data_IF_831656721893
#
_entry.id   IF_831656721893
#
_cell.length_a   1.000
_cell.length_b   1.000
_cell.length_c   1.000
_cell.angle_alpha   90.00
_cell.angle_beta   90.00
_cell.angle_gamma   90.00
#
_symmetry.space_group_name_H-M   'P 1'
#
loop_
_entity.id
_entity.type
_entity.pdbx_description
1 polymer ?
#
# COMPACT_ATOMS: atom_id res chain seq x y z
N UNK A 1 -28.20 9.82 -6.95
CA UNK A 1 -27.49 9.03 -7.28
C UNK A 1 -26.48 8.61 -6.36
N UNK A 2 -25.92 7.45 -5.76
CA UNK A 2 -25.13 7.17 -4.84
C UNK A 2 -24.79 5.38 -4.87
N UNK A 3 -24.18 4.88 -3.48
CA UNK A 3 -23.12 3.71 -4.42
C UNK A 3 -24.42 2.60 -4.00
N UNK A 4 -25.79 3.02 -3.95
CA UNK A 4 -26.94 2.05 -3.80
C UNK A 4 -27.43 1.94 -4.88
N UNK A 5 -27.25 3.00 -5.88
CA UNK A 5 -27.62 2.75 -7.54
C UNK A 5 -26.36 2.52 -8.16
N UNK A 6 -25.25 1.93 -8.13
CA UNK A 6 -24.34 1.65 -8.78
C UNK A 6 -24.11 -0.10 -8.62
N UNK A 7 -24.07 -0.69 -9.50
CA UNK A 7 -23.27 -2.08 -9.76
C UNK A 7 -21.57 -2.00 -9.52
N UNK A 8 -21.04 -2.77 -8.76
CA UNK A 8 -19.21 -2.80 -8.38
C UNK A 8 -19.15 -4.18 -9.41
N UNK A 9 -18.47 -3.68 -10.57
CA UNK A 9 -17.51 -4.65 -11.10
C UNK A 9 -16.61 -4.63 -10.96
N UNK A 10 -15.87 -5.83 -9.98
CA UNK A 10 -14.69 -6.24 -9.61
C UNK A 10 -13.80 -6.90 -10.83
N UNK A 11 -12.83 -5.97 -11.64
CA UNK A 11 -12.27 -6.58 -12.60
C UNK A 11 -11.04 -7.80 -12.03
N UNK A 12 -11.29 -9.34 -12.29
CA UNK A 12 -10.65 -10.23 -11.75
C UNK A 12 -9.59 -10.80 -12.82
N UNK A 13 -9.93 -10.32 -13.73
CA UNK A 13 -9.12 -11.47 -15.33
C UNK A 13 -7.90 -10.64 -15.15
N UNK A 14 -6.92 -11.82 -15.60
CA UNK A 14 -5.23 -11.51 -15.67
C UNK A 14 -4.37 -12.98 -15.34
N UNK A 15 -3.48 -13.48 -15.80
CA UNK A 15 -2.71 -14.60 -15.70
C UNK A 15 -1.81 -14.03 -14.53
N UNK A 16 -1.28 -13.20 -13.93
CA UNK A 16 -0.10 -12.74 -12.38
C UNK A 16 1.04 -13.30 -13.42
N UNK A 17 1.03 -13.11 -14.68
CA UNK A 17 2.59 -13.79 -15.22
C UNK A 17 3.74 -12.93 -14.40
N UNK A 18 3.82 -11.77 -14.23
CA UNK A 18 4.90 -11.29 -13.54
C UNK A 18 5.02 -11.63 -11.81
N UNK A 19 4.28 -12.41 -10.95
CA UNK A 19 3.78 -12.99 -10.07
C UNK A 19 4.18 -13.82 -9.58
N UNK A 20 4.23 -15.18 -10.63
CA UNK A 20 4.27 -16.22 -10.70
C UNK A 20 3.50 -17.02 -10.65
N UNK A 21 2.76 -16.63 -9.45
CA UNK A 21 1.63 -17.39 -8.67
C UNK A 21 -0.06 -16.13 -8.98
N UNK A 22 -1.41 -17.16 -8.47
CA UNK A 22 -2.53 -15.97 -8.81
C UNK A 22 -2.67 -14.96 -7.68
N UNK A 23 -1.88 -13.77 -8.20
CA UNK A 23 -1.87 -13.06 -7.30
C UNK A 23 -3.44 -12.50 -6.00
N UNK A 24 -4.35 -13.12 -6.88
CA UNK A 24 -5.78 -12.96 -6.48
C UNK A 24 -5.99 -13.55 -5.01
N UNK A 25 -5.71 -14.48 -4.86
CA UNK A 25 -5.20 -15.34 -3.77
C UNK A 25 -4.41 -15.41 -2.65
N UNK A 26 -3.54 -13.98 -2.80
CA UNK A 26 -2.33 -14.47 -2.05
C UNK A 26 -2.60 -13.54 -0.59
N UNK A 27 -2.21 -13.59 0.18
CA UNK A 27 -2.70 -13.43 1.89
C UNK A 27 -1.87 -11.98 2.41
N UNK A 28 -2.13 -11.19 2.26
CA UNK A 28 -1.83 -9.78 3.01
C UNK A 28 -1.06 -9.82 4.38
N UNK A 29 -0.99 -8.93 4.93
CA UNK A 29 -0.30 -9.22 6.06
C UNK A 29 -1.44 -9.45 7.55
N UNK A 30 -2.54 -8.91 7.01
CA UNK A 30 -3.45 -9.25 7.79
C UNK A 30 -4.65 -10.98 7.83
N UNK A 31 -4.31 -11.85 6.68
CA UNK A 31 -4.54 -13.09 6.27
C UNK A 31 -5.76 -13.01 4.78
N UNK A 32 -5.71 -11.42 4.45
CA UNK A 32 -6.99 -11.30 4.04
C UNK A 32 -6.34 -11.65 2.52
N UNK A 33 -6.70 -11.65 1.13
CA UNK A 33 -6.57 -12.02 -0.20
C UNK A 33 -6.94 -10.38 -1.04
N UNK A 34 -6.12 -10.16 -1.93
CA UNK A 34 -6.25 -8.36 -2.50
C UNK A 34 -7.78 -9.04 -2.89
N UNK A 35 -8.84 -9.85 -3.81
CA UNK A 35 -9.34 -10.16 -3.94
C UNK A 35 -10.75 -10.24 -3.10
N UNK A 36 -10.43 -10.84 -1.71
CA UNK A 36 -11.77 -10.87 -0.75
C UNK A 36 -11.40 -9.48 0.01
N UNK A 37 -10.36 -8.53 0.17
CA UNK A 37 -10.56 -7.55 0.52
C UNK A 37 -11.47 -6.30 -0.21
N UNK A 38 -11.19 -6.39 -1.51
CA UNK A 38 -11.66 -5.60 -2.46
C UNK A 38 -13.66 -5.90 -2.66
N UNK A 39 -14.00 -7.28 -2.14
CA UNK A 39 -15.45 -7.88 -2.33
C UNK A 39 -15.68 -7.43 -1.27
N UNK A 40 -15.35 -7.49 0.26
CA UNK A 40 -15.78 -7.21 1.02
C UNK A 40 -15.70 -5.48 1.61
N UNK A 41 -14.93 -4.76 1.23
CA UNK A 41 -14.58 -3.48 1.43
C UNK A 41 -16.46 -3.02 0.12
N UNK A 42 -16.61 -3.25 -0.80
CA UNK A 42 -17.53 -3.44 -1.63
C UNK A 42 -19.03 -3.84 -1.02
N UNK A 43 -19.44 -4.83 -1.17
CA UNK A 43 -20.30 -5.08 0.33
C UNK A 43 -20.49 -4.25 1.65
N UNK A 44 -19.77 -3.75 2.34
CA UNK A 44 -20.15 -2.84 3.48
C UNK A 44 -20.50 -1.61 2.98
N UNK A 45 -19.99 -1.39 1.61
CA UNK A 45 -19.98 0.16 1.16
C UNK A 45 -21.59 0.31 0.29
N UNK A 46 -22.03 -0.82 0.68
CA UNK A 46 -23.58 -0.63 0.17
C UNK A 46 -23.76 -0.66 -1.00
N UNK A 47 -23.08 -1.20 -2.17
CA UNK A 47 -23.53 -0.98 -3.63
C UNK A 47 -25.03 -1.73 -3.60
N UNK A 48 -25.54 -1.59 -5.07
CA UNK A 48 -26.73 -2.57 -5.61
C UNK A 48 -26.40 -3.54 -5.67
N UNK A 49 -25.44 -4.07 -6.77
CA UNK A 49 -24.90 -5.08 -6.77
C UNK A 49 -23.19 -5.02 -6.97
N UNK A 50 -22.91 -6.49 -6.99
CA UNK A 50 -21.43 -6.84 -6.97
C UNK A 50 -21.05 -8.06 -8.03
N UNK A 51 -20.85 -7.20 -8.92
CA UNK A 51 -20.42 -8.21 -10.31
C UNK A 51 -18.61 -8.89 -9.90
N UNK A 52 -18.54 -10.21 -10.01
CA UNK A 52 -17.46 -10.46 -10.40
C UNK A 52 -16.64 -11.31 -11.48
N UNK A 53 -15.74 -10.02 -12.47
CA UNK A 53 -15.35 -10.60 -13.68
C UNK A 53 -14.40 -11.40 -13.74
N UNK A 54 -14.40 -12.50 -14.13
CA UNK A 54 -12.73 -13.62 -14.13
C UNK A 54 -12.83 -14.08 -15.27
N UNK A 55 -11.85 -14.59 -15.71
CA UNK A 55 -11.47 -15.53 -17.24
C UNK A 55 -12.07 -16.59 -17.54
N UNK A 56 -12.33 -17.44 -16.36
CA UNK A 56 -13.15 -18.58 -16.15
C UNK A 56 -13.81 -19.11 -15.16
N UNK A 57 -14.42 -19.71 -14.59
CA UNK A 57 -15.20 -20.22 -13.63
C UNK A 57 -14.34 -20.90 -12.89
N UNK A 58 -13.96 -20.67 -11.49
CA UNK A 58 -13.10 -21.94 -10.79
C UNK A 58 -13.90 -21.83 -9.38
N UNK A 59 -13.73 -23.49 -8.72
CA UNK A 59 -14.43 -23.27 -7.29
C UNK A 59 -14.12 -22.55 -6.24
N UNK A 60 -12.92 -21.46 -6.34
CA UNK A 60 -12.39 -20.65 -5.72
C UNK A 60 -12.78 -19.27 -5.68
N UNK A 61 -13.17 -18.66 -7.06
CA UNK A 61 -13.79 -18.39 -7.40
C UNK A 61 -15.52 -17.73 -7.37
N UNK A 62 -15.69 -19.09 -7.46
CA UNK A 62 -17.51 -18.91 -7.00
C UNK A 62 -18.10 -19.32 -5.73
N UNK A 63 -17.22 -20.01 -4.87
CA UNK A 63 -17.13 -19.54 -3.34
C UNK A 63 -16.67 -18.39 -3.06
N UNK A 64 -16.03 -17.67 -3.46
CA UNK A 64 -15.79 -16.59 -3.19
C UNK A 64 -16.44 -15.37 -3.15
N UNK A 65 -16.43 -15.38 -4.59
CA UNK A 65 -18.16 -14.61 -5.08
C UNK A 65 -19.53 -14.94 -4.19
N UNK A 66 -19.90 -16.13 -3.75
CA UNK A 66 -20.99 -16.61 -2.73
C UNK A 66 -20.54 -16.08 -1.22
N UNK A 67 -19.42 -15.93 -0.66
CA UNK A 67 -19.00 -15.55 0.49
C UNK A 67 -19.97 -13.80 0.19
N UNK A 68 -19.55 -13.55 -0.46
CA UNK A 68 -19.32 -12.12 -0.37
C UNK A 68 -20.69 -11.60 -1.31
N UNK A 69 -21.30 -12.45 -2.08
CA UNK A 69 -22.86 -12.42 -2.16
C UNK A 69 -22.71 -11.60 -3.77
N UNK A 70 -21.50 -11.58 -4.67
CA UNK A 70 -21.17 -11.10 -5.66
C UNK A 70 -21.52 -12.19 -7.00
N UNK A 71 -21.68 -11.75 -7.90
CA UNK A 71 -22.23 -12.54 -8.81
C UNK A 71 -21.39 -12.81 -10.00
N UNK A 72 -20.79 -14.23 -9.92
CA UNK A 72 -19.37 -14.57 -10.70
C UNK A 72 -19.60 -14.46 -12.14
N UNK A 73 -18.90 -13.94 -12.72
CA UNK A 73 -19.43 -13.71 -14.88
C UNK A 73 -17.75 -14.36 -15.48
N UNK A 74 -18.02 -14.54 -16.09
CA UNK A 74 -16.93 -15.51 -16.82
C UNK A 74 -16.80 -14.91 -18.36
N UNK A 75 -15.78 -15.22 -18.97
CA UNK A 75 -15.80 -14.52 -20.49
C UNK A 75 -15.68 -15.90 -21.36
N UNK A 76 -16.24 -16.16 -22.57
CA UNK A 76 -16.37 -16.87 -23.37
C UNK A 76 -15.32 -17.24 -24.03
N UNK A 77 -14.34 -16.29 -23.94
CA UNK A 77 -12.96 -16.77 -24.56
C UNK A 77 -11.86 -16.83 -23.33
N UNK A 78 -11.15 -17.18 -22.89
CA UNK A 78 -10.08 -16.65 -21.96
C UNK A 78 -9.06 -15.95 -22.35
N UNK A 79 -8.19 -15.31 -21.60
CA UNK A 79 -7.27 -14.71 -21.30
C UNK A 79 -7.48 -13.42 -22.90
N UNK A 80 -8.53 -12.59 -22.59
CA UNK A 80 -9.20 -11.31 -23.33
C UNK A 80 -8.72 -10.01 -22.57
N UNK A 81 -8.20 -10.13 -21.30
CA UNK A 81 -7.89 -9.31 -20.23
C UNK A 81 -8.87 -7.52 -20.03
N UNK A 82 -8.23 -7.13 -19.04
CA UNK A 82 -9.57 -6.20 -18.73
C UNK A 82 -10.64 -5.73 -19.32
N UNK A 83 -10.53 -5.51 -20.54
CA UNK A 83 -11.38 -5.44 -22.09
C UNK A 83 -12.65 -6.19 -21.63
N UNK A 84 -12.17 -7.35 -21.49
CA UNK A 84 -13.89 -8.76 -21.56
C UNK A 84 -14.11 -8.88 -20.18
N UNK A 85 -13.88 -8.14 -18.82
CA UNK A 85 -14.32 -8.46 -17.60
C UNK A 85 -15.36 -7.14 -17.83
N UNK A 86 -14.84 -6.01 -18.75
CA UNK A 86 -15.38 -4.96 -18.90
C UNK A 86 -16.96 -4.99 -19.48
N UNK A 87 -16.92 -5.48 -20.42
CA UNK A 87 -17.86 -5.82 -21.33
C UNK A 87 -18.75 -7.06 -20.58
N UNK A 88 -18.09 -8.02 -20.04
CA UNK A 88 -18.92 -9.22 -19.46
C UNK A 88 -19.43 -8.15 -17.98
N UNK A 89 -19.34 -8.01 -17.37
CA UNK A 89 -19.25 -7.33 -16.10
C UNK A 89 -20.67 -6.18 -16.11
N UNK A 90 -20.46 -5.16 -17.39
CA UNK A 90 -21.41 -4.32 -17.81
C UNK A 90 -22.76 -4.90 -18.32
N UNK A 91 -22.57 -6.21 -19.19
CA UNK A 91 -23.71 -7.18 -19.72
C UNK A 91 -24.41 -7.58 -18.28
N UNK A 92 -23.82 -8.01 -17.68
CA UNK A 92 -24.30 -8.23 -16.49
C UNK A 92 -24.71 -7.19 -15.46
N UNK A 93 -24.82 -6.21 -15.33
CA UNK A 93 -24.64 -5.13 -14.20
C UNK A 93 -26.22 -4.81 -14.34
N UNK A 94 -27.01 -4.62 -13.47
CA UNK A 94 -28.70 -4.34 -13.16
C UNK A 94 -28.80 -2.93 -13.39
N UNK A 95 -27.87 -2.17 -12.97
CA UNK A 95 -27.63 -0.33 -13.02
C UNK A 95 -27.55 -0.19 -14.38
N UNK A 96 -28.28 1.34 -15.02
CA UNK A 96 -27.49 2.23 -15.82
C UNK A 96 -25.72 2.07 -15.47
N UNK A 97 -25.34 2.93 -14.33
CA UNK A 97 -24.05 3.13 -14.07
C UNK A 97 -23.36 1.87 -13.57
N UNK A 98 -22.14 1.56 -13.57
CA UNK A 98 -21.35 0.40 -13.18
C UNK A 98 -19.85 1.61 -12.20
N UNK A 99 -19.19 0.96 -11.40
CA UNK A 99 -18.01 1.58 -10.98
C UNK A 99 -17.11 0.34 -11.51
N UNK A 100 -16.57 0.34 -12.28
CA UNK A 100 -15.57 -0.51 -12.79
C UNK A 100 -13.84 -0.62 -11.94
N UNK A 101 -13.65 -1.77 -11.14
CA UNK A 101 -12.44 -1.44 -10.30
C UNK A 101 -11.45 -2.78 -10.55
N UNK A 102 -10.27 -2.56 -10.81
CA UNK A 102 -9.62 -3.81 -10.55
C UNK A 102 -9.35 -4.21 -9.35
N UNK A 103 -9.46 -6.08 -9.16
CA UNK A 103 -9.45 -6.65 -8.00
C UNK A 103 -7.97 -6.12 -7.13
N UNK A 104 -6.90 -5.90 -7.87
CA UNK A 104 -5.92 -5.85 -7.27
C UNK A 104 -5.53 -4.16 -6.90
N UNK A 105 -6.64 -3.54 -6.59
CA UNK A 105 -6.50 -2.24 -6.00
C UNK A 105 -6.85 -2.06 -4.42
N UNK A 106 -5.92 -2.65 -3.75
CA UNK A 106 -6.93 -3.13 -1.85
C UNK A 106 -6.72 -1.71 -1.40
N UNK A 107 -6.73 -0.70 -1.68
CA UNK A 107 -6.53 0.60 -0.84
C UNK A 107 -7.19 1.59 -1.40
N UNK A 108 -8.27 1.14 -2.48
CA UNK A 108 -9.04 2.07 -3.73
C UNK A 108 -10.55 2.52 -2.55
N UNK A 109 -10.24 4.19 -2.40
CA UNK A 109 -11.57 4.51 -1.59
C UNK A 109 -12.58 4.45 -2.41
N UNK A 110 -13.83 3.84 -1.80
CA UNK A 110 -14.90 4.31 -2.20
C UNK A 110 -15.67 4.98 -2.27
N UNK A 111 -15.09 5.71 -0.99
CA UNK A 111 -15.73 7.39 -1.23
C UNK A 111 -15.23 8.30 -2.31
N UNK A 112 -14.48 7.81 -2.91
CA UNK A 112 -13.88 8.63 -3.75
C UNK A 112 -15.15 8.70 -5.15
N UNK A 113 -16.47 7.48 -5.02
CA UNK A 113 -17.05 8.17 -6.11
C UNK A 113 -17.98 8.69 -6.22
N UNK A 114 -17.90 9.53 -4.87
CA UNK A 114 -18.93 10.33 -4.58
C UNK A 114 -18.77 11.58 -5.42
N UNK A 115 -17.65 12.10 -5.73
CA UNK A 115 -16.94 13.16 -6.63
C UNK A 115 -17.10 12.62 -8.47
N UNK A 116 -17.14 11.07 -8.68
CA UNK A 116 -17.39 10.77 -9.98
C UNK A 116 -19.26 10.57 -10.31
N UNK A 117 -19.66 10.59 -9.25
CA UNK A 117 -21.41 10.56 -9.47
C UNK A 117 -21.96 12.00 -10.07
N UNK A 118 -21.72 13.04 -9.58
CA UNK A 118 -22.17 14.47 -10.70
C UNK A 118 -21.83 14.31 -11.56
N UNK A 119 -20.54 13.63 -12.19
CA UNK A 119 -20.76 13.54 -13.64
C UNK A 119 -20.85 12.67 -14.78
N UNK A 120 -21.81 11.41 -13.69
CA UNK A 120 -22.39 10.33 -14.64
C UNK A 120 -23.67 11.18 -15.50
N UNK A 121 -23.40 12.13 -16.40
CA UNK A 121 -24.60 12.61 -17.11
C UNK A 121 -25.04 11.59 -18.20
N UNK A 122 -26.37 11.87 -18.56
CA UNK A 122 -26.62 11.25 -20.13
C UNK A 122 -25.91 11.21 -21.66
N UNK A 123 -25.24 12.36 -21.50
CA UNK A 123 -24.88 12.50 -22.70
C UNK A 123 -23.63 11.49 -23.05
N UNK A 124 -22.54 11.20 -21.25
CA UNK A 124 -21.29 10.38 -21.08
C UNK A 124 -21.55 9.12 -21.14
N UNK A 125 -20.56 8.22 -21.38
CA UNK A 125 -20.54 7.00 -21.31
C UNK A 125 -19.59 6.55 -20.21
N UNK A 126 -18.87 7.26 -20.00
CA UNK A 126 -17.45 6.76 -19.06
C UNK A 126 -17.21 8.22 -18.26
N UNK A 127 -17.41 8.33 -16.93
CA UNK A 127 -16.66 9.02 -15.98
C UNK A 127 -15.18 8.55 -15.67
N UNK A 128 -13.90 9.16 -16.64
CA UNK A 128 -12.64 8.63 -16.13
C UNK A 128 -11.91 9.47 -15.51
N UNK A 129 -11.42 8.81 -13.81
CA UNK A 129 -10.25 9.73 -13.22
C UNK A 129 -9.14 9.49 -13.78
N UNK A 130 -8.25 10.94 -13.71
CA UNK A 130 -6.84 11.18 -13.94
C UNK A 130 -6.14 11.84 -12.71
N UNK A 131 -5.02 10.79 -12.18
CA UNK A 131 -4.54 10.93 -10.95
C UNK A 131 -2.67 11.49 -12.23
N UNK A 132 -2.59 12.67 -11.52
CA UNK A 132 -1.27 13.64 -12.57
C UNK A 132 -1.11 13.02 -14.19
N UNK A 133 -1.94 13.19 -14.69
CA UNK A 133 -2.24 12.97 -16.15
C UNK A 133 -2.61 11.72 -16.52
N UNK A 134 -2.29 10.81 -15.68
CA UNK A 134 -2.50 9.09 -15.72
C UNK A 134 -4.56 8.94 -15.84
N UNK A 135 -4.71 8.15 -16.95
CA UNK A 135 -5.69 7.19 -16.70
C UNK A 135 -5.74 6.95 -15.92
N UNK A 136 -6.99 6.23 -15.03
CA UNK A 136 -7.69 5.07 -14.39
C UNK A 136 -8.69 4.49 -14.26
N UNK A 137 -8.77 3.55 -15.80
CA UNK A 137 -9.74 3.07 -16.56
C UNK A 137 -10.41 1.64 -15.74
N UNK A 138 -9.96 1.00 -14.82
CA UNK A 138 -9.64 0.27 -13.79
C UNK A 138 -10.31 0.73 -12.39
N UNK A 139 -11.03 2.32 -12.21
CA UNK A 139 -11.46 2.30 -10.87
C UNK A 139 -12.03 3.61 -11.24
N UNK A 140 -13.34 3.58 -12.86
CA UNK A 140 -13.92 4.40 -13.46
C UNK A 140 -15.42 3.93 -13.61
N UNK A 141 -16.08 5.29 -13.68
CA UNK A 141 -17.74 4.98 -13.96
C UNK A 141 -17.76 4.73 -15.31
N UNK A 142 -18.43 3.33 -15.86
CA UNK A 142 -19.51 3.15 -17.21
C UNK A 142 -20.54 3.18 -16.97
N UNK A 143 -21.31 3.87 -18.22
CA UNK A 143 -22.40 3.34 -18.15
C UNK A 143 -22.67 1.94 -19.18
N UNK A 144 -23.73 1.37 -18.85
CA UNK A 144 -24.07 -0.02 -18.94
C UNK A 144 -24.29 -0.08 -20.68
N UNK A 145 -24.38 0.76 -21.27
CA UNK A 145 -24.49 0.71 -22.64
C UNK A 145 -22.74 1.00 -23.53
N UNK A 146 -22.14 1.54 -22.75
CA UNK A 146 -20.42 1.45 -22.59
C UNK A 146 -20.23 -0.16 -23.26
N UNK A 147 -21.00 -1.02 -22.67
CA UNK A 147 -20.18 -2.51 -23.01
C UNK A 147 -20.35 -2.76 -24.34
N UNK A 148 -21.37 -2.56 -25.51
CA UNK A 148 -21.41 -2.31 -26.37
C UNK A 148 -20.41 -2.71 -27.09
N UNK A 149 -19.50 -1.02 -27.32
CA UNK A 149 -18.71 -0.77 -27.57
C UNK A 149 -16.98 -1.57 -27.31
N UNK A 150 -17.02 -1.94 -26.06
CA UNK A 150 -16.20 -2.90 -25.50
C UNK A 150 -16.49 -4.45 -26.20
N UNK A 151 -17.37 -4.74 -26.21
CA UNK A 151 -17.62 -6.38 -26.97
C UNK A 151 -17.36 -6.12 -28.55
N UNK A 152 -17.89 -4.93 -29.29
CA UNK A 152 -17.49 -4.73 -30.48
C UNK A 152 -15.81 -4.35 -31.07
N UNK A 153 -14.93 -4.05 -30.14
CA UNK A 153 -13.52 -3.96 -30.03
C UNK A 153 -12.91 -5.28 -30.08
N UNK A 154 -13.49 -6.16 -29.29
CA UNK A 154 -12.92 -7.43 -28.98
C UNK A 154 -13.23 -8.18 -30.12
N UNK A 155 -14.23 -8.03 -30.91
CA UNK A 155 -14.53 -9.02 -31.58
C UNK A 155 -13.99 -8.60 -32.87
N UNK A 156 -13.01 -7.26 -32.83
CA UNK A 156 -12.14 -7.04 -34.30
C UNK A 156 -10.65 -7.24 -33.44
N UNK A 157 -10.43 -7.51 -32.47
CA UNK A 157 -9.40 -8.16 -31.67
C UNK A 157 -8.35 -6.89 -31.02
N UNK A 158 -9.02 -5.82 -30.32
CA UNK A 158 -8.65 -4.30 -29.74
C UNK A 158 -8.70 -5.01 -28.31
N UNK A 159 -7.89 -5.11 -27.64
CA UNK A 159 -7.66 -5.26 -26.09
C UNK A 159 -7.47 -4.10 -25.23
N UNK A 160 -6.82 -3.07 -25.96
CA UNK A 160 -6.49 -1.90 -25.68
C UNK A 160 -7.36 -1.11 -24.27
N UNK A 161 -7.48 -0.60 -23.61
CA UNK A 161 -8.99 0.11 -22.93
C UNK A 161 -8.59 1.64 -23.59
N UNK A 162 -6.99 2.26 -23.86
CA UNK A 162 -7.13 3.03 -24.17
C UNK A 162 -7.39 3.45 -25.82
N UNK A 163 -7.82 2.46 -26.43
CA UNK A 163 -7.74 2.25 -27.90
C UNK A 163 -9.71 2.11 -28.10
N UNK A 164 -10.05 1.36 -27.14
CA UNK A 164 -11.85 1.02 -26.75
C UNK A 164 -12.55 2.34 -26.17
N UNK A 165 -11.73 3.38 -25.44
CA UNK A 165 -12.26 4.80 -24.71
C UNK A 165 -11.99 5.80 -25.54
N UNK A 166 -11.35 5.36 -27.00
CA UNK A 166 -11.59 6.84 -28.12
C UNK A 166 -13.05 6.52 -28.76
N UNK A 167 -13.85 5.02 -28.76
CA UNK A 167 -14.63 5.28 -29.32
C UNK A 167 -16.19 5.40 -28.12
N UNK A 168 -15.85 5.81 -27.29
CA UNK A 168 -17.05 6.18 -26.24
C UNK A 168 -16.76 7.66 -25.86
N UNK A 169 -18.39 8.47 -25.25
CA UNK A 169 -18.04 10.06 -25.52
C UNK A 169 -17.51 9.62 -23.45
N UNK A 170 -15.91 9.89 -23.37
CA UNK A 170 -15.25 9.70 -22.59
C UNK A 170 -15.86 11.53 -21.50
N UNK A 171 -16.25 11.65 -20.22
CA UNK A 171 -15.81 12.76 -19.92
C UNK A 171 -14.46 12.37 -18.51
N UNK A 172 -13.43 13.06 -18.79
CA UNK A 172 -11.85 13.14 -18.17
C UNK A 172 -12.46 14.14 -16.77
N UNK A 173 -11.74 13.46 -15.50
CA UNK A 173 -11.91 14.14 -14.05
C UNK A 173 -10.45 13.97 -13.48
N UNK A 174 -9.91 15.24 -13.47
CA UNK A 174 -8.64 15.41 -12.42
C UNK A 174 -9.08 15.34 -10.84
N UNK A 175 -8.59 14.28 -10.71
CA UNK A 175 -8.26 14.18 -9.44
C UNK A 175 -7.25 14.41 -8.51
N UNK A 176 -7.35 15.04 -7.25
CA UNK A 176 -6.82 15.79 -6.29
C UNK A 176 -7.06 15.01 -4.72
N UNK A 177 -6.05 13.37 -5.51
CA UNK A 177 -6.37 12.55 -4.07
C UNK A 177 -5.27 11.91 -3.93
N UNK A 178 -5.02 11.04 -2.36
CA UNK A 178 -4.02 10.35 -2.76
C UNK A 178 -3.66 9.19 -3.61
N UNK A 179 -2.58 9.19 -4.33
CA UNK A 179 -2.05 8.17 -5.27
C UNK A 179 -2.07 6.96 -4.83
N UNK A 180 -1.62 6.55 -3.77
CA UNK A 180 -1.53 5.61 -2.80
C UNK A 180 -3.08 4.89 -3.04
N UNK A 181 -3.99 5.49 -3.00
CA UNK A 181 -5.09 4.79 -3.30
C UNK A 181 -5.75 4.07 -4.19
N UNK A 182 -4.74 4.32 -5.36
CA UNK A 182 -4.89 3.50 -6.64
C UNK A 182 -3.77 2.92 -6.95
N UNK A 183 -3.25 2.50 -5.92
CA UNK A 183 -2.18 1.41 -5.97
C UNK A 183 -2.32 -0.05 -6.48
N UNK A 184 -1.79 -0.37 -7.43
CA UNK A 184 -1.85 -1.68 -7.92
C UNK A 184 -0.68 -2.76 -7.29
N UNK A 185 -1.59 -3.50 -7.39
CA UNK A 185 -0.33 -5.26 -6.67
C UNK A 185 -0.35 -5.69 -8.04
N UNK A 186 0.55 -5.36 -9.45
CA UNK A 186 1.25 -6.15 -9.97
C UNK A 186 2.23 -6.69 -10.29
N UNK A 187 3.31 -6.48 -9.14
CA UNK A 187 4.91 -7.02 -9.43
C UNK A 187 4.91 -7.63 -7.30
N UNK A 188 5.92 -8.66 -7.19
CA UNK A 188 6.04 -8.96 -6.40
C UNK A 188 6.98 -8.03 -4.91
N UNK A 189 7.42 -6.85 -5.69
CA UNK A 189 7.87 -6.20 -4.97
C UNK A 189 6.40 -5.00 -4.37
N UNK A 190 5.51 -4.60 -5.70
CA UNK A 190 4.41 -4.12 -5.36
C UNK A 190 3.32 -4.79 -3.73
N UNK A 191 3.62 -5.93 -4.31
CA UNK A 191 3.12 -6.95 -3.12
C UNK A 191 3.64 -6.59 -1.81
N UNK A 192 4.57 -6.76 -1.50
CA UNK A 192 5.34 -6.62 -0.26
C UNK A 192 5.18 -5.58 0.28
N UNK A 193 5.45 -3.87 -0.73
CA UNK A 193 4.72 -2.73 -0.55
C UNK A 193 3.40 -2.67 0.49
N UNK A 194 1.99 -3.48 -0.20
CA UNK A 194 0.73 -3.75 0.33
C UNK A 194 1.09 -4.21 1.29
N UNK A 195 1.56 -5.54 1.78
CA UNK A 195 1.65 -5.81 2.95
C UNK A 195 2.32 -4.96 4.45
N UNK A 196 3.29 -4.51 3.80
CA UNK A 196 3.76 -3.04 4.45
C UNK A 196 2.66 -2.60 4.89
N UNK A 197 2.41 -1.78 4.14
CA UNK A 197 0.83 -0.86 3.85
C UNK A 197 -0.12 -1.54 5.54
N UNK A 198 -0.80 -2.86 4.96
CA UNK A 198 -1.55 -3.37 5.81
C UNK A 198 -1.05 -3.76 7.11
N UNK A 199 0.16 -3.98 7.45
CA UNK A 199 1.11 -4.19 8.52
C UNK A 199 0.96 -2.74 9.64
N UNK A 200 0.79 -2.03 8.77
CA UNK A 200 0.36 -0.48 9.75
C UNK A 200 -1.02 -0.20 10.37
N UNK A 201 -2.16 -0.76 9.00
CA UNK A 201 -3.33 0.02 9.14
C UNK A 201 -3.64 -1.19 9.97
N UNK A 202 -2.93 -2.09 10.63
CA UNK A 202 -4.09 -3.29 11.85
C UNK A 202 -3.03 -2.50 13.20
N UNK A 203 -2.02 -1.43 13.25
CA UNK A 203 -1.48 -0.72 14.47
C UNK A 203 -2.23 0.53 14.72
N UNK A 204 -2.23 0.57 15.97
CA UNK A 204 -2.08 2.05 16.35
C UNK A 204 -1.44 3.13 16.29
N UNK A 205 -0.12 2.81 15.71
CA UNK A 205 0.67 3.57 15.47
C UNK A 205 1.80 2.76 14.13
N UNK A 206 1.79 3.08 13.52
CA UNK A 206 2.89 2.83 11.96
C UNK A 206 4.27 2.54 12.78
N UNK A 207 4.89 1.48 11.98
CA UNK A 207 6.41 1.54 12.13
C UNK A 207 6.99 0.73 11.48
N UNK A 208 8.52 1.42 11.14
CA UNK A 208 9.45 1.44 9.84
C UNK A 208 10.41 0.57 10.62
N UNK A 209 11.05 -0.19 9.93
CA UNK A 209 12.58 -1.08 10.35
C UNK A 209 13.16 -0.67 9.72
N UNK A 210 14.34 -0.40 9.76
CA UNK A 210 15.61 0.00 9.13
C UNK A 210 16.84 -0.98 9.45
N UNK A 211 16.80 -1.95 8.25
CA UNK A 211 17.90 -2.91 8.92
C UNK A 211 19.21 -3.56 8.30
N UNK A 212 19.99 -4.00 8.50
CA UNK A 212 21.06 -3.80 7.75
C UNK A 212 22.25 -4.78 8.60
N UNK A 213 22.59 -5.80 7.24
CA UNK A 213 23.08 -7.10 7.64
C UNK A 213 24.67 -7.00 8.79
N UNK A 214 25.22 -5.99 8.86
CA UNK A 214 26.28 -5.83 9.92
C UNK A 214 25.95 -4.05 10.90
N UNK A 215 26.87 -4.37 11.91
CA UNK A 215 26.63 -2.97 12.23
C UNK A 215 27.53 -1.75 11.51
N UNK A 216 27.59 -0.72 11.75
CA UNK A 216 28.23 0.32 11.48
C UNK A 216 28.02 0.73 9.77
N UNK A 217 26.97 -0.23 9.14
CA UNK A 217 26.59 0.28 8.22
C UNK A 217 25.44 1.28 7.31
N UNK A 218 25.60 2.20 8.23
CA UNK A 218 25.22 3.60 8.23
C UNK A 218 23.52 3.68 8.18
N UNK A 219 22.89 2.61 9.03
CA UNK A 219 21.23 2.82 9.71
C UNK A 219 21.35 4.26 10.29
N UNK A 220 21.72 4.64 11.42
CA UNK A 220 21.51 5.78 11.96
C UNK A 220 21.90 6.94 10.87
N UNK A 221 23.38 7.19 9.86
CA UNK A 221 23.28 8.05 9.13
C UNK A 221 21.68 8.31 8.11
N UNK A 222 21.62 6.73 7.51
CA UNK A 222 20.27 6.87 7.12
C UNK A 222 19.10 7.09 7.85
N UNK A 223 18.62 6.90 9.28
CA UNK A 223 17.67 7.63 9.35
C UNK A 223 17.54 9.13 9.98
N UNK A 224 19.10 9.84 10.12
CA UNK A 224 18.87 10.72 10.26
C UNK A 224 18.73 11.71 9.06
N UNK A 225 19.39 10.82 7.98
CA UNK A 225 18.97 11.86 6.87
C UNK A 225 17.44 11.60 6.55
N UNK A 226 16.51 10.68 6.53
CA UNK A 226 15.07 10.09 6.17
C UNK A 226 14.46 11.00 7.11
N UNK A 227 14.87 11.67 8.36
CA UNK A 227 13.85 12.32 9.49
C UNK A 227 13.17 13.85 9.05
N UNK A 228 14.60 14.51 8.48
CA UNK A 228 14.08 15.55 7.77
C UNK A 228 13.24 15.88 6.63
N UNK A 229 12.82 14.47 5.64
CA UNK A 229 12.30 14.35 4.92
C UNK A 229 11.20 14.21 5.51
N UNK A 230 10.80 13.27 5.90
CA UNK A 230 9.88 13.14 6.89
C UNK A 230 8.64 14.16 7.06
N UNK A 231 9.69 14.71 8.08
CA UNK A 231 9.48 16.19 9.01
C UNK A 231 8.63 17.27 7.74
N UNK A 232 9.27 17.18 6.85
CA UNK A 232 8.74 18.25 5.28
C UNK A 232 7.04 17.94 5.45
N UNK A 233 7.01 16.39 5.51
CA UNK A 233 5.43 16.21 4.98
C UNK A 233 4.56 15.71 6.56
N UNK A 234 5.34 16.70 7.78
CA UNK A 234 4.79 17.08 8.54
C UNK A 234 4.27 15.52 9.85
N UNK A 235 5.50 14.81 9.27
CA UNK A 235 5.53 13.39 10.01
C UNK A 235 6.34 13.29 11.85
N UNK A 236 6.13 13.29 12.66
CA UNK A 236 7.09 13.00 13.55
C UNK A 236 7.21 12.03 14.01
N UNK A 237 8.79 11.83 14.26
CA UNK A 237 9.06 10.60 14.24
C UNK A 237 10.02 10.07 16.04
N UNK A 238 9.43 8.85 16.23
CA UNK A 238 10.32 8.18 17.47
C UNK A 238 11.39 7.21 16.84
N UNK A 239 12.90 7.27 17.08
CA UNK A 239 13.67 6.30 16.71
C UNK A 239 14.03 5.64 18.11
N UNK A 240 14.15 4.60 18.04
CA UNK A 240 14.08 3.16 18.74
C UNK A 240 15.53 2.19 18.31
N UNK A 241 16.66 2.58 19.21
CA UNK A 241 17.54 2.35 18.59
C UNK A 241 17.87 0.87 20.07
N UNK A 242 17.85 -0.12 19.01
CA UNK A 242 18.21 -1.58 19.78
C UNK A 242 19.60 -1.83 19.56
N UNK A 243 20.30 -1.81 21.11
CA UNK A 243 21.45 -2.68 21.35
C UNK A 243 21.74 -3.78 22.25
N UNK A 244 22.18 -4.71 21.52
CA UNK A 244 22.33 -6.41 22.18
C UNK A 244 23.46 -5.95 23.20
N UNK A 245 24.61 -5.34 24.09
CA UNK A 245 25.40 -5.10 24.72
C UNK A 245 25.23 -3.84 25.65
N UNK A 246 23.77 -3.54 26.14
CA UNK A 246 23.38 -2.54 26.90
C UNK A 246 23.84 -1.00 26.56
N UNK A 247 23.60 0.35 27.01
CA UNK A 247 23.45 1.38 26.96
C UNK A 247 24.02 2.61 28.00
N UNK A 248 24.64 2.90 27.79
CA UNK A 248 25.35 4.46 28.73
C UNK A 248 25.19 5.08 28.32
N UNK A 249 24.15 6.26 28.23
CA UNK A 249 23.72 7.49 27.87
C UNK A 249 24.27 8.92 28.49
N UNK A 250 24.89 8.04 29.79
CA UNK A 250 25.87 9.15 31.14
C UNK A 250 27.24 9.26 30.63
N UNK A 251 27.37 10.85 31.36
CA UNK A 251 28.82 10.42 30.99
C UNK A 251 29.21 10.10 32.57
N UNK A 252 30.26 9.70 32.82
CA UNK A 252 31.12 9.27 34.15
C UNK A 252 31.01 10.46 34.84
N UNK A 253 30.70 10.56 36.25
CA UNK A 253 30.83 12.10 36.92
C UNK A 253 29.55 12.97 37.04
N UNK A 254 28.34 12.95 36.18
CA UNK A 254 27.21 13.76 36.19
C UNK A 254 26.92 13.06 37.28
N UNK A 255 25.99 14.15 37.74
CA UNK A 255 24.97 13.63 38.87
C UNK A 255 23.93 12.41 38.52
N UNK A 256 23.07 12.44 37.47
CA UNK A 256 22.05 11.19 37.69
C UNK A 256 23.18 9.93 37.30
N UNK A 257 24.73 10.03 36.76
CA UNK A 257 25.02 8.75 37.27
C UNK A 257 25.72 8.33 38.49
N UNK A 258 25.71 9.47 39.27
CA UNK A 258 25.58 9.12 40.69
C UNK A 258 24.94 8.72 41.44
N UNK A 259 23.18 9.08 40.72
CA UNK A 259 22.27 8.61 41.19
C UNK A 259 22.08 7.21 41.18
N UNK A 260 22.35 6.51 39.72
CA UNK A 260 22.47 4.84 39.52
C UNK A 260 23.26 4.30 40.03
N UNK A 261 24.50 4.89 40.35
CA UNK A 261 25.42 4.38 41.27
C UNK A 261 25.24 3.74 42.33
N UNK A 262 24.56 5.04 43.21
CA UNK A 262 23.56 4.70 44.63
C UNK A 262 22.39 3.89 44.72
N UNK A 263 22.24 3.15 43.38
CA UNK A 263 21.28 1.97 43.20
C UNK A 263 19.44 2.97 42.90
N UNK A 264 19.65 3.69 42.11
CA UNK A 264 18.41 4.70 42.07
C UNK A 264 17.88 3.60 40.56
N UNK A 265 17.27 2.81 40.74
CA UNK A 265 15.89 2.41 39.81
C UNK A 265 16.05 2.62 38.76
N UNK A 266 15.74 4.29 38.56
CA UNK A 266 15.24 5.30 37.64
C UNK A 266 15.68 6.19 38.04
N UNK A 267 15.97 7.29 37.00
CA UNK A 267 16.78 8.76 36.94
C UNK A 267 15.97 9.45 36.34
N UNK A 268 15.13 10.33 36.56
CA UNK A 268 14.68 11.44 35.59
C UNK A 268 15.55 12.80 35.73
N UNK A 269 15.54 13.23 34.43
CA UNK A 269 15.97 14.94 34.46
C UNK A 269 14.95 15.82 33.90
N UNK A 270 14.30 16.57 34.19
CA UNK A 270 13.56 17.59 34.09
C UNK A 270 13.88 18.87 33.50
N UNK A 271 14.10 19.46 32.17
CA UNK A 271 14.16 20.86 31.73
C UNK A 271 13.24 21.55 30.57
N UNK A 272 13.19 22.80 30.98
CA UNK A 272 12.46 23.36 29.93
C UNK A 272 11.89 22.91 28.59
N UNK A 273 12.89 22.51 27.80
CA UNK A 273 12.88 21.65 26.76
C UNK A 273 12.47 20.13 26.82
N UNK A 274 12.12 19.88 27.84
CA UNK A 274 11.62 18.11 27.85
C UNK A 274 12.68 17.63 28.97
N UNK A 275 12.33 16.56 28.99
CA UNK A 275 12.76 15.56 30.14
C UNK A 275 13.06 13.93 29.71
N UNK A 276 14.55 13.65 30.38
CA UNK A 276 14.93 12.16 30.26
C UNK A 276 14.87 11.46 31.30
N UNK A 277 14.15 10.35 30.94
CA UNK A 277 14.21 9.20 31.99
C UNK A 277 15.00 7.94 31.50
N UNK A 278 16.23 7.37 32.60
CA UNK A 278 16.77 6.18 32.51
C UNK A 278 15.82 5.58 33.19
N UNK A 279 15.95 3.97 32.79
CA UNK A 279 15.32 2.70 34.00
C UNK A 279 15.93 2.10 33.90
N UNK A 280 16.84 1.19 34.63
CA UNK A 280 17.08 0.01 34.88
C UNK A 280 16.01 -0.83 34.67
N UNK A 281 16.30 -2.07 33.79
CA UNK A 281 15.59 -3.08 34.24
C UNK A 281 16.19 -4.35 34.07
N UNK A 282 15.78 -5.32 34.72
CA UNK A 282 16.42 -6.44 34.99
C UNK A 282 16.56 -7.43 33.76
N UNK A 283 15.39 -7.31 32.60
CA UNK A 283 14.81 -7.72 31.11
C UNK A 283 15.05 -6.79 30.68
N UNK A 284 15.38 -7.33 29.00
CA UNK A 284 14.78 -6.58 27.91
C UNK A 284 13.08 -6.37 27.95
N UNK A 285 12.91 -5.15 27.96
CA UNK A 285 11.39 -5.36 27.22
C UNK A 285 11.41 -4.98 25.72
N UNK A 286 10.11 -5.59 25.60
CA UNK A 286 9.86 -6.05 24.34
C UNK A 286 9.59 -4.45 23.06
N UNK A 287 9.71 -4.29 22.17
CA UNK A 287 9.52 -3.21 21.75
C UNK A 287 7.96 -2.15 21.62
N UNK A 288 7.38 -3.33 21.39
CA UNK A 288 5.59 -2.70 21.70
C UNK A 288 5.69 -2.18 23.16
N UNK A 289 6.14 -2.23 24.33
CA UNK A 289 6.42 -1.65 25.28
C UNK A 289 7.03 -0.75 25.36
N UNK A 290 7.98 -0.45 24.47
CA UNK A 290 8.68 1.15 24.70
C UNK A 290 7.58 2.20 23.75
N UNK A 291 6.80 1.43 22.64
CA UNK A 291 5.66 2.78 22.18
C UNK A 291 4.77 2.97 23.11
N UNK A 292 4.18 2.13 23.72
CA UNK A 292 3.05 2.46 25.10
C UNK A 292 3.62 3.24 25.69
N UNK A 293 4.73 3.49 26.36
CA UNK A 293 5.36 4.63 27.51
C UNK A 293 5.96 5.86 26.31
N UNK A 294 5.87 6.17 25.26
CA UNK A 294 6.23 7.64 24.79
C UNK A 294 4.42 7.79 24.06
N UNK A 295 4.25 8.99 25.46
CA UNK A 295 3.24 9.67 25.44
C UNK A 295 3.20 10.59 24.22
N UNK A 296 1.84 10.95 23.88
CA UNK A 296 1.26 10.98 22.78
C UNK A 296 1.75 12.73 22.01
N UNK A 297 2.38 12.44 20.88
CA UNK A 297 2.93 13.43 19.44
C UNK A 297 3.62 12.33 18.04
N UNK A 298 3.49 11.30 18.17
CA UNK A 298 4.15 10.01 17.55
C UNK A 298 3.48 9.84 16.41
N UNK A 299 3.66 10.04 14.92
CA UNK A 299 3.04 9.56 14.01
C UNK A 299 3.85 8.01 13.64
N UNK A 300 5.04 7.88 13.43
CA UNK A 300 5.92 7.12 12.92
C UNK A 300 6.64 6.66 14.13
N UNK A 301 7.10 4.99 14.41
CA UNK A 301 8.36 4.42 15.15
C UNK A 301 9.03 3.84 13.97
N UNK A 302 10.33 4.49 14.14
CA UNK A 302 11.37 4.13 13.38
C UNK A 302 12.32 2.95 14.46
N UNK A 303 12.81 2.01 13.65
CA UNK A 303 13.11 0.94 14.46
C UNK A 303 14.82 0.91 13.88
N UNK A 304 15.99 0.65 14.66
CA UNK A 304 17.39 0.27 14.34
C UNK A 304 17.17 -1.24 14.45
N UNK A 305 17.37 -2.30 13.39
CA UNK A 305 17.67 -3.59 13.87
C UNK A 305 18.77 -4.02 13.31
N UNK A 306 19.90 -5.44 13.35
CA UNK A 306 20.96 -6.19 12.93
C UNK A 306 20.35 -6.88 11.95
N UNK A 307 19.38 -7.84 11.48
CA UNK A 307 18.47 -8.17 10.69
C UNK A 307 17.09 -9.20 10.96
N UNK A 308 16.69 -9.03 11.88
CA UNK A 308 15.23 -9.10 12.60
C UNK A 308 14.29 -7.98 12.70
N UNK A 309 14.00 -7.21 11.32
CA UNK A 309 13.62 -5.67 11.53
C UNK A 309 11.91 -6.56 11.41
N UNK A 310 11.01 -5.71 12.17
CA UNK A 310 9.36 -5.67 12.13
C UNK A 310 9.13 -5.14 10.64
N UNK A 311 8.07 -5.89 10.01
CA UNK A 311 7.42 -5.34 8.50
C UNK A 311 6.37 -4.31 9.08
N UNK A 312 6.62 -3.28 7.95
CA UNK A 312 7.78 -3.48 6.96
C UNK A 312 9.09 -2.74 7.29
N UNK A 313 9.87 -3.26 6.49
CA UNK A 313 11.48 -3.22 6.74
C UNK A 313 12.05 -2.74 5.54
N UNK A 314 12.93 -1.34 5.41
CA UNK A 314 14.20 -1.15 4.55
C UNK A 314 15.05 -1.56 5.22
N UNK A 315 15.38 -2.70 4.15
CA UNK A 315 16.66 -3.06 3.89
C UNK A 315 18.03 -2.18 3.66
N UNK A 316 18.74 -1.87 4.29
CA UNK A 316 20.55 -0.99 3.85
C UNK A 316 21.27 -2.38 3.08
N UNK A 317 22.34 -2.12 2.43
CA UNK A 317 23.00 -2.81 1.62
C UNK A 317 24.07 -2.08 1.40
N UNK A 318 25.49 -2.57 1.53
CA UNK A 318 26.58 -1.87 1.23
C UNK A 318 27.74 -2.61 0.83
N UNK A 319 27.47 -4.23 0.75
CA UNK A 319 28.26 -4.99 0.46
C UNK A 319 29.01 -5.51 1.25
N UNK A 320 28.88 -5.54 2.44
CA UNK A 320 29.76 -5.57 3.80
C UNK A 320 29.51 -7.33 4.06
N UNK A 321 28.14 -7.57 3.81
CA UNK A 321 27.25 -8.58 3.85
C UNK A 321 26.19 -9.10 3.38
N UNK A 322 25.99 -10.37 2.78
CA UNK A 322 24.87 -10.32 2.13
C UNK A 322 23.36 -10.01 2.56
N UNK A 323 22.71 -9.40 2.17
CA UNK A 323 21.21 -9.04 3.03
C UNK A 323 20.23 -10.52 3.46
N UNK A 324 19.99 -10.22 4.63
CA UNK A 324 18.70 -11.56 4.35
C UNK A 324 17.63 -10.78 4.03
N UNK A 325 17.07 -11.27 2.53
CA UNK A 325 15.54 -10.64 2.14
C UNK A 325 14.78 -11.37 2.88
N UNK A 326 13.76 -11.53 3.96
CA UNK A 326 12.60 -12.34 4.09
C UNK A 326 11.44 -11.55 3.77
N UNK A 327 10.09 -11.86 3.86
CA UNK A 327 8.72 -11.33 4.20
C UNK A 327 8.62 -9.83 4.54
N UNK A 328 9.15 -9.33 5.34
CA UNK A 328 9.34 -8.23 6.30
C UNK A 328 10.13 -7.12 5.34
N UNK A 329 10.89 -7.80 4.51
CA UNK A 329 12.13 -6.40 3.69
C UNK A 329 10.42 -6.21 2.69
N UNK A 330 10.18 -4.94 2.77
CA UNK A 330 9.38 -3.81 1.59
C UNK A 330 10.67 -3.28 0.81
N UNK A 331 11.20 -3.30 0.79
CA UNK A 331 12.54 -2.00 -0.07
C UNK A 331 14.13 -2.24 0.44
N UNK A 332 15.04 -2.65 -1.11
CA UNK A 332 16.30 -2.58 -1.05
C UNK A 332 16.83 -0.95 -1.02
N UNK A 333 17.62 -0.54 -0.20
CA UNK A 333 18.48 0.05 -0.35
C UNK A 333 19.92 -0.02 -0.48
N UNK A 334 20.74 0.38 -1.86
CA UNK A 334 21.94 -0.19 -2.06
C UNK A 334 22.59 0.21 -2.34
N UNK A 335 23.86 0.28 -2.23
CA UNK A 335 24.99 1.00 -3.12
C UNK A 335 25.85 0.14 -4.15
N UNK A 336 25.71 0.36 -5.77
CA UNK A 336 26.07 -0.23 -6.69
C UNK A 336 25.76 -1.32 -7.28
N UNK A 337 24.53 -2.11 -6.06
CA UNK A 337 24.11 -3.20 -6.36
C UNK A 337 22.95 -3.78 -7.22
N UNK A 338 23.21 -5.08 -8.09
CA UNK A 338 22.22 -5.42 -8.92
C UNK A 338 20.87 -5.33 -8.32
N UNK A 339 20.13 -4.80 -9.12
CA UNK A 339 18.33 -4.86 -8.40
C UNK A 339 18.09 -6.65 -7.91
N UNK A 340 17.41 -6.43 -6.94
CA UNK A 340 17.07 -7.71 -6.31
C UNK A 340 15.53 -8.01 -6.96
N UNK A 341 15.57 -8.89 -7.99
CA UNK A 341 14.07 -9.76 -8.71
C UNK A 341 13.30 -10.02 -7.40
N UNK A 342 11.82 -9.59 -7.50
CA UNK A 342 10.94 -9.27 -6.72
C UNK A 342 10.96 -8.00 -5.65
N UNK A 343 11.81 -7.47 -5.56
CA UNK A 343 11.60 -6.59 -4.57
C UNK A 343 12.46 -5.19 -4.83
N UNK A 344 11.58 -3.81 -4.62
CA UNK A 344 12.23 -2.81 -4.91
C UNK A 344 13.38 -2.29 -4.76
N UNK A 345 14.38 -2.01 -5.87
CA UNK A 345 15.77 -1.86 -5.45
C UNK A 345 16.13 -0.20 -5.58
N UNK A 346 16.26 0.55 -4.47
CA UNK A 346 16.53 2.04 -4.70
C UNK A 346 17.99 2.12 -4.19
N UNK A 347 18.75 3.01 -4.91
CA UNK A 347 19.89 3.88 -4.35
C UNK A 347 19.79 4.31 -2.99
N UNK A 348 21.29 3.62 -2.04
CA UNK A 348 21.00 4.06 -0.62
C UNK A 348 21.04 5.88 -0.85
N UNK A 349 21.59 6.46 -1.17
CA UNK A 349 21.70 7.49 -1.61
C UNK A 349 20.02 8.57 -1.41
N UNK A 350 19.02 7.53 -2.30
CA UNK A 350 18.12 8.47 -2.89
C UNK A 350 16.78 8.32 -1.46
N UNK A 351 17.08 8.89 -0.25
CA UNK A 351 16.14 9.12 0.49
C UNK A 351 14.98 9.70 0.44
N UNK A 352 14.73 10.38 -1.07
CA UNK A 352 13.78 11.19 -0.77
C UNK A 352 12.50 10.07 -1.46
N UNK A 353 12.85 8.63 -2.01
CA UNK A 353 12.36 7.53 -2.48
C UNK A 353 12.01 6.71 -1.08
N UNK A 354 13.28 7.17 0.19
CA UNK A 354 12.59 6.21 1.10
C UNK A 354 11.67 6.56 2.04
N UNK A 355 11.32 8.32 2.05
CA UNK A 355 10.23 9.10 2.64
C UNK A 355 9.04 8.86 1.69
N UNK A 356 9.14 8.89 0.70
CA UNK A 356 7.80 8.66 -0.04
C UNK A 356 7.41 6.95 -0.28
N UNK A 357 8.14 5.92 -0.02
CA UNK A 357 8.22 4.34 0.37
C UNK A 357 7.53 4.55 2.02
N UNK A 358 8.14 5.38 2.96
CA UNK A 358 8.06 5.61 4.05
C UNK A 358 6.42 6.15 4.65
N UNK A 359 6.04 6.91 3.54
CA UNK A 359 4.75 7.93 3.78
C UNK A 359 3.85 6.90 3.19
N UNK A 360 3.74 6.08 1.99
CA UNK A 360 3.02 5.30 1.19
C UNK A 360 3.00 3.79 2.77
N UNK A 361 3.76 3.62 3.23
CA UNK A 361 4.05 2.28 4.29
C UNK A 361 3.17 3.00 5.52
N UNK A 362 2.61 3.97 5.15
CA UNK A 362 2.01 4.79 6.61
C UNK A 362 0.61 4.90 6.29
N UNK A 363 0.01 4.48 4.93
CA UNK A 363 -1.08 4.96 4.93
C UNK A 363 -1.53 6.67 4.60
N UNK A 364 -0.48 7.98 4.10
CA UNK A 364 -0.22 8.93 4.74
C UNK A 364 -0.86 9.60 2.95
N UNK A 365 -1.23 10.76 2.40
CA UNK A 365 -1.77 11.27 1.47
C UNK A 365 -0.37 11.35 0.13
N UNK A 366 0.03 10.39 -0.85
CA UNK A 366 0.65 11.22 -1.65
C UNK A 366 0.03 11.93 -3.50
N UNK A 367 0.31 13.10 -3.13
CA UNK A 367 -0.13 14.08 -4.35
C UNK A 367 0.96 14.43 -5.09
N UNK A 368 0.82 14.64 -6.38
CA UNK A 368 1.57 14.96 -7.65
C UNK A 368 3.28 14.08 -7.86
N UNK A 369 4.09 14.93 -7.87
CA UNK A 369 5.17 13.85 -8.44
C UNK A 369 5.12 12.85 -6.95
N UNK A 370 4.93 12.84 -6.13
CA UNK A 370 5.16 11.77 -4.64
C UNK A 370 4.53 10.95 -5.15
N UNK A 371 3.34 10.91 -5.90
CA UNK A 371 2.31 9.55 -6.16
C UNK A 371 2.75 8.93 -7.55
N UNK A 372 3.34 9.59 -8.19
CA UNK A 372 4.02 9.19 -9.85
C UNK A 372 4.31 7.56 -9.79
N UNK A 373 5.47 7.28 -8.68
CA UNK A 373 5.98 6.31 -8.66
C UNK A 373 5.26 5.23 -8.28
N UNK A 374 4.08 5.16 -7.23
CA UNK A 374 3.07 4.43 -7.31
C UNK A 374 2.11 4.05 -8.29
N UNK A 375 1.54 4.80 -9.32
CA UNK A 375 0.76 4.68 -10.54
C UNK A 375 1.38 4.13 -11.62
N UNK A 376 2.53 3.83 -11.32
CA UNK A 376 3.33 3.61 -12.36
C UNK A 376 4.69 2.20 -12.07
N UNK A 377 4.09 1.76 -10.81
CA UNK A 377 5.34 0.33 -10.41
C UNK A 377 3.60 -1.01 -10.74
#
# INVERSE_FOLDING_TARGET
MTLADLTLIVAAGGMSTRMGEDKRFLPMADGETLLSRTLRRGRTAGFHAIVLAAEAERRELTELAAAYGAHLVTDERPQQGPAAAIAAGLAAAETEWSLVLSGDMPFYDFDLVRALLPEARTAVQVVLPTLSGYWQPLAALYRRDAGQAFAAAIARGDRKLGIILRDLTVHELPLAVDAGLFFNVNTPAAYRLACGRIANEGRERPILSIAAPASGTGKTTFIERLIPHLATHGVRTAVIKSDSHGFQLDTEGKDTARFTAAGARAVAVSAPNGYFIQKNEDQRKEFQNLISKLDCDIDLFITESRSRGTLPTLMLDRGLAAPEIDARVTALFQKDGTPHDGLLSCDLDDVETAARITLFLMGRPLYGADGLMFLTM
#
